data_IF_082082822070
#
_entry.id   IF_082082822070
#
_cell.length_a   1.000
_cell.length_b   1.000
_cell.length_c   1.000
_cell.angle_alpha   90.00
_cell.angle_beta   90.00
_cell.angle_gamma   90.00
#
_symmetry.space_group_name_H-M   'P 1'
#
loop_
_entity.id
_entity.type
_entity.pdbx_description
1 polymer ?
#
# COMPACT_ATOMS: atom_id res chain seq x y z
N UNK A 1 22.61 -30.52 -47.18
CA UNK A 1 21.91 -28.98 -47.17
C UNK A 1 21.49 -28.95 -46.02
N UNK A 2 22.28 -27.86 -45.28
CA UNK A 2 21.62 -26.69 -43.73
C UNK A 2 20.64 -26.13 -44.00
N UNK A 3 19.38 -25.85 -44.13
CA UNK A 3 18.95 -24.14 -43.38
C UNK A 3 19.52 -23.15 -42.72
N UNK A 4 20.34 -22.45 -43.22
CA UNK A 4 20.69 -21.13 -42.43
C UNK A 4 19.18 -20.15 -42.32
N UNK A 5 19.15 -20.00 -40.88
CA UNK A 5 18.54 -19.03 -40.41
C UNK A 5 18.73 -18.75 -38.43
N UNK A 6 19.99 -17.86 -38.99
CA UNK A 6 19.18 -17.42 -37.47
C UNK A 6 19.46 -16.05 -37.60
N UNK A 7 17.95 -15.78 -36.71
CA UNK A 7 17.42 -14.42 -36.67
C UNK A 7 18.50 -13.97 -35.73
N UNK A 8 19.25 -13.18 -35.85
CA UNK A 8 19.95 -12.49 -34.62
C UNK A 8 19.13 -11.45 -33.35
N UNK A 9 18.65 -12.06 -32.62
CA UNK A 9 17.67 -11.09 -31.69
C UNK A 9 18.66 -9.59 -31.04
N UNK A 10 18.20 -8.46 -31.66
CA UNK A 10 18.58 -7.14 -31.32
C UNK A 10 18.72 -6.53 -30.20
N UNK A 11 19.55 -6.28 -29.50
CA UNK A 11 20.02 -5.58 -28.41
C UNK A 11 19.52 -4.77 -28.02
N UNK A 12 18.79 -4.47 -27.46
CA UNK A 12 18.28 -2.54 -27.26
C UNK A 12 19.68 -2.15 -26.93
N UNK A 13 20.25 -1.00 -26.67
CA UNK A 13 21.41 0.34 -25.72
C UNK A 13 20.48 1.02 -25.37
N UNK A 14 21.11 1.49 -24.17
CA UNK A 14 20.60 2.58 -23.39
C UNK A 14 20.32 3.96 -24.08
N UNK A 15 21.08 3.82 -25.07
CA UNK A 15 20.47 5.03 -26.03
C UNK A 15 19.24 5.15 -27.29
N UNK A 16 18.82 3.60 -27.13
CA UNK A 16 17.73 3.58 -28.07
C UNK A 16 16.20 4.47 -27.30
N UNK A 17 17.03 3.68 -25.83
CA UNK A 17 15.62 4.35 -24.35
C UNK A 17 15.94 5.73 -24.27
N UNK A 18 16.79 6.63 -24.61
CA UNK A 18 16.60 8.07 -24.24
C UNK A 18 15.46 8.89 -25.26
N UNK A 19 14.39 8.75 -24.18
CA UNK A 19 13.37 9.84 -24.67
C UNK A 19 13.81 11.15 -24.39
N UNK A 20 14.66 11.83 -25.66
CA UNK A 20 14.77 13.53 -26.11
C UNK A 20 13.40 13.71 -25.78
N UNK A 21 13.01 14.51 -24.88
CA UNK A 21 11.63 15.51 -25.11
C UNK A 21 11.72 16.50 -26.03
N UNK A 22 11.25 16.83 -27.43
CA UNK A 22 10.95 17.81 -28.12
C UNK A 22 11.21 19.00 -27.60
N UNK A 23 12.23 20.35 -27.47
CA UNK A 23 12.56 21.09 -27.80
C UNK A 23 10.96 22.08 -27.95
N UNK A 24 10.05 22.38 -26.79
CA UNK A 24 8.73 23.11 -27.85
C UNK A 24 9.00 24.58 -26.96
N UNK A 25 8.66 25.33 -27.77
CA UNK A 25 8.35 26.55 -27.80
C UNK A 25 7.57 27.71 -26.79
N UNK A 26 7.38 28.28 -26.03
CA UNK A 26 6.71 28.69 -25.21
C UNK A 26 5.32 28.74 -25.59
N UNK A 27 4.62 29.04 -26.84
CA UNK A 27 3.51 29.18 -27.33
C UNK A 27 2.95 27.82 -27.56
N UNK A 28 3.73 26.63 -28.05
CA UNK A 28 3.28 25.17 -27.91
C UNK A 28 3.32 24.79 -26.58
N UNK A 29 3.96 25.20 -25.76
CA UNK A 29 3.70 24.64 -24.60
C UNK A 29 2.20 25.08 -24.09
N UNK A 30 2.03 26.23 -24.34
CA UNK A 30 0.72 26.78 -23.45
C UNK A 30 -0.74 26.26 -24.62
N UNK A 31 -0.44 26.08 -25.62
CA UNK A 31 -1.35 25.83 -26.75
C UNK A 31 -1.40 23.55 -25.86
N UNK A 32 -0.47 23.25 -25.86
CA UNK A 32 -0.43 21.83 -25.98
C UNK A 32 -1.01 21.62 -24.15
N UNK A 33 -0.43 22.61 -22.85
CA UNK A 33 -1.18 22.70 -21.87
C UNK A 33 -2.47 22.90 -21.79
N UNK A 34 -3.01 23.76 -23.21
CA UNK A 34 -4.64 24.20 -22.98
C UNK A 34 -5.55 22.61 -23.58
N UNK A 35 -4.93 22.41 -24.50
CA UNK A 35 -5.34 20.84 -24.93
C UNK A 35 -5.51 19.73 -24.20
N UNK A 36 -3.98 20.02 -23.44
CA UNK A 36 -4.39 18.64 -22.00
C UNK A 36 -4.93 18.92 -21.30
N UNK A 37 -5.18 20.24 -20.89
CA UNK A 37 -6.60 20.64 -20.16
C UNK A 37 -7.86 20.29 -20.40
N UNK A 38 -8.54 20.50 -21.45
CA UNK A 38 -9.09 20.34 -22.64
C UNK A 38 -9.81 18.44 -22.46
N UNK A 39 -9.05 18.21 -22.85
CA UNK A 39 -9.01 16.36 -23.08
C UNK A 39 -8.64 15.85 -21.42
N UNK A 40 -8.36 16.27 -20.28
CA UNK A 40 -8.75 15.96 -19.21
C UNK A 40 -10.03 16.04 -18.40
N UNK A 41 -10.62 17.41 -18.99
CA UNK A 41 -11.46 17.42 -18.75
C UNK A 41 -13.32 16.93 -19.34
N UNK A 42 -12.33 16.32 -20.24
CA UNK A 42 -13.39 15.69 -21.11
C UNK A 42 -13.26 14.36 -20.88
N UNK A 43 -12.01 13.50 -20.05
CA UNK A 43 -12.07 12.47 -19.66
C UNK A 43 -12.69 12.12 -18.04
N UNK A 44 -12.10 13.35 -17.40
CA UNK A 44 -13.07 13.60 -16.26
C UNK A 44 -14.37 13.13 -15.58
N UNK A 45 -15.31 13.13 -16.86
CA UNK A 45 -16.80 12.90 -16.78
C UNK A 45 -17.03 11.37 -17.07
N UNK A 46 -15.60 10.75 -17.76
CA UNK A 46 -16.14 9.26 -18.47
C UNK A 46 -15.88 8.11 -17.10
N UNK A 47 -14.95 8.59 -16.21
CA UNK A 47 -14.81 7.44 -15.41
C UNK A 47 -15.74 7.29 -14.52
N UNK A 48 -16.26 6.21 -13.94
CA UNK A 48 -17.54 6.05 -13.25
C UNK A 48 -16.91 5.84 -11.55
N UNK A 49 -17.86 6.39 -10.43
CA UNK A 49 -17.46 6.30 -9.06
C UNK A 49 -16.99 5.18 -9.01
N UNK A 50 -17.42 4.46 -9.03
CA UNK A 50 -17.05 2.75 -8.86
C UNK A 50 -15.42 2.40 -10.08
N UNK A 51 -15.41 2.62 -10.58
CA UNK A 51 -13.92 2.74 -11.14
C UNK A 51 -12.83 3.65 -10.06
N UNK A 52 -13.06 4.53 -9.61
CA UNK A 52 -11.86 5.30 -8.87
C UNK A 52 -12.50 4.46 -7.60
N UNK A 53 -13.01 4.16 -6.82
CA UNK A 53 -13.35 2.90 -5.48
C UNK A 53 -12.48 2.02 -5.69
N UNK A 54 -12.33 1.27 -7.70
CA UNK A 54 -11.28 0.20 -7.69
C UNK A 54 -10.21 0.68 -7.77
N UNK A 55 -9.56 1.70 -8.50
CA UNK A 55 -8.55 2.01 -8.77
C UNK A 55 -7.65 2.32 -7.56
N UNK A 56 -8.76 3.39 -6.02
CA UNK A 56 -8.18 3.45 -4.73
C UNK A 56 -7.81 1.96 -4.28
N UNK A 57 -9.13 1.22 -4.05
CA UNK A 57 -8.86 0.01 -3.45
C UNK A 57 -7.79 -0.90 -4.09
N UNK A 58 -7.19 -0.83 -5.24
CA UNK A 58 -6.00 -1.68 -5.59
C UNK A 58 -4.59 -1.02 -5.42
N UNK A 59 -4.73 0.39 -5.72
CA UNK A 59 -3.70 1.47 -4.47
C UNK A 59 -3.29 0.55 -3.32
N UNK A 60 -4.59 0.94 -2.54
CA UNK A 60 -4.02 0.11 -0.90
C UNK A 60 -3.57 -1.17 -1.27
N UNK A 61 -3.88 -1.90 -1.76
CA UNK A 61 -3.43 -3.13 -1.73
C UNK A 61 -2.03 -3.65 -2.30
N UNK A 62 -1.82 -2.62 -3.41
CA UNK A 62 -0.19 -2.29 -3.67
C UNK A 62 0.72 -1.67 -2.58
N UNK A 63 0.20 -1.01 -1.65
CA UNK A 63 0.69 -0.65 -0.73
C UNK A 63 0.87 -1.21 0.84
N UNK A 64 -0.06 -2.30 1.32
CA UNK A 64 -0.34 -2.97 1.83
C UNK A 64 0.71 -4.02 1.47
N UNK A 65 0.83 -4.87 0.32
CA UNK A 65 1.31 -5.45 -0.19
C UNK A 65 3.36 -5.68 -0.12
N UNK A 66 3.22 -3.98 -0.56
CA UNK A 66 4.71 -3.51 -0.47
C UNK A 66 5.46 -3.45 1.02
N UNK A 67 4.15 -3.00 1.99
CA UNK A 67 4.66 -3.25 3.46
C UNK A 67 4.72 -4.58 4.00
N UNK A 68 4.22 -5.22 3.37
CA UNK A 68 4.53 -6.86 3.94
C UNK A 68 6.00 -7.53 3.74
N UNK A 69 6.16 -7.16 2.76
CA UNK A 69 7.57 -7.89 1.94
C UNK A 69 8.58 -6.81 2.34
N UNK A 70 8.12 -5.61 3.13
CA UNK A 70 9.27 -4.59 3.89
C UNK A 70 9.82 -5.26 4.60
N UNK A 71 11.61 -5.16 4.79
CA UNK A 71 12.30 -5.34 5.98
C UNK A 71 12.23 -4.29 6.74
N UNK A 72 11.72 -2.90 6.29
CA UNK A 72 12.34 -1.98 7.39
C UNK A 72 10.88 -0.86 6.86
N UNK A 73 9.67 -0.42 8.39
CA UNK A 73 8.77 0.67 7.47
C UNK A 73 8.56 1.31 8.56
N UNK A 74 7.74 2.95 8.59
CA UNK A 74 7.61 3.53 9.87
C UNK A 74 5.95 3.20 9.36
N UNK A 75 5.63 2.76 8.54
CA UNK A 75 4.10 2.62 8.64
C UNK A 75 3.47 1.68 9.98
N UNK A 76 2.43 2.30 10.09
CA UNK A 76 1.78 0.89 11.09
C UNK A 76 0.27 0.79 10.83
N UNK A 77 -0.54 -0.04 11.54
CA UNK A 77 -1.72 -0.68 10.95
C UNK A 77 -2.69 0.79 10.91
N UNK A 78 -2.66 1.39 12.05
CA UNK A 78 -3.58 2.62 11.86
C UNK A 78 -3.26 3.42 10.71
N UNK A 79 -2.45 3.54 9.70
CA UNK A 79 -2.26 3.90 8.59
C UNK A 79 -2.41 3.67 7.40
N UNK A 80 -2.64 2.55 7.46
CA UNK A 80 -3.68 1.52 6.23
C UNK A 80 -4.82 1.61 6.39
N UNK A 81 -5.56 1.50 7.78
CA UNK A 81 -6.71 1.95 8.45
C UNK A 81 -7.40 3.34 7.67
N UNK A 82 -6.80 4.32 7.68
CA UNK A 82 -6.84 5.81 7.37
C UNK A 82 -6.35 6.00 6.14
N UNK A 83 -6.28 5.15 5.51
CA UNK A 83 -5.92 4.82 4.08
C UNK A 83 -7.26 4.18 2.89
N UNK A 84 -7.92 3.23 3.94
CA UNK A 84 -8.94 2.58 3.82
C UNK A 84 -10.22 3.33 3.72
N UNK A 85 -10.15 4.29 4.65
CA UNK A 85 -11.22 5.11 5.38
C UNK A 85 -11.10 5.97 4.05
N UNK A 86 -9.99 7.01 3.85
CA UNK A 86 -10.07 7.96 2.59
C UNK A 86 -10.16 7.03 1.31
N UNK A 87 -10.01 5.87 1.03
CA UNK A 87 -10.39 5.32 -0.40
C UNK A 87 -11.94 5.16 -0.59
N UNK A 88 -12.93 5.37 0.85
CA UNK A 88 -14.35 5.37 0.91
C UNK A 88 -14.66 6.73 0.98
N UNK A 89 -13.53 7.62 1.16
CA UNK A 89 -14.49 9.40 1.09
C UNK A 89 -15.15 9.59 2.38
N UNK A 90 -15.01 8.15 2.88
CA UNK A 90 -15.40 8.39 4.64
C UNK A 90 -15.06 8.95 5.74
N UNK A 91 -15.49 9.77 6.58
CA UNK A 91 -15.60 10.82 7.99
C UNK A 91 -15.30 9.43 8.70
N UNK A 92 -14.08 9.51 9.91
CA UNK A 92 -14.28 8.06 11.21
C UNK A 92 -15.39 7.98 12.01
N UNK A 93 -16.28 9.16 11.88
CA UNK A 93 -17.86 8.90 12.65
C UNK A 93 -18.61 7.84 11.94
N UNK A 94 -19.05 8.36 10.84
CA UNK A 94 -19.63 7.01 9.79
C UNK A 94 -18.94 5.94 9.77
N UNK A 95 -17.64 5.89 9.29
CA UNK A 95 -17.10 4.97 9.37
C UNK A 95 -17.18 3.94 10.50
N UNK A 96 -17.31 4.86 11.59
CA UNK A 96 -17.19 4.01 13.10
C UNK A 96 -18.93 3.15 13.21
N UNK A 97 -19.46 3.65 12.47
CA UNK A 97 -20.81 3.73 12.78
C UNK A 97 -21.22 2.04 11.64
N UNK A 98 -20.65 2.45 10.62
CA UNK A 98 -20.64 1.46 9.60
C UNK A 98 -20.27 -0.27 9.85
N UNK A 99 -19.11 -0.10 10.65
CA UNK A 99 -18.41 -1.06 11.20
C UNK A 99 -18.64 -1.61 13.00
N UNK A 100 -19.79 -0.42 13.10
CA UNK A 100 -20.33 -0.37 14.07
C UNK A 100 -19.53 -0.43 15.75
N UNK A 101 -18.82 0.86 15.36
CA UNK A 101 -17.41 0.69 16.94
C UNK A 101 -17.52 2.03 17.14
N UNK A 102 -17.20 2.17 18.52
CA UNK A 102 -17.46 3.68 19.20
C UNK A 102 -15.86 4.49 18.40
N UNK A 103 -16.45 5.61 17.77
CA UNK A 103 -15.97 6.69 17.32
C UNK A 103 -14.28 6.99 18.31
N UNK A 104 -14.30 6.77 19.37
CA UNK A 104 -13.17 6.94 20.26
C UNK A 104 -12.39 5.55 20.20
N UNK A 105 -13.04 4.55 19.90
CA UNK A 105 -11.91 2.95 19.48
C UNK A 105 -11.42 3.04 17.91
N UNK A 106 -11.92 3.58 17.41
CA UNK A 106 -11.53 4.22 15.83
C UNK A 106 -10.58 4.77 16.07
N UNK A 107 -10.48 5.99 16.79
CA UNK A 107 -9.09 6.90 16.99
C UNK A 107 -8.03 6.11 17.41
N UNK A 108 -8.03 5.28 18.34
CA UNK A 108 -7.35 4.75 19.24
C UNK A 108 -6.48 3.29 18.18
N UNK A 109 -7.37 2.93 16.90
CA UNK A 109 -6.45 2.25 16.51
C UNK A 109 -5.58 2.92 15.19
N UNK A 110 -6.62 3.66 14.85
CA UNK A 110 -5.84 4.98 13.80
C UNK A 110 -4.56 5.45 14.53
N UNK A 111 -4.61 6.19 15.40
CA UNK A 111 -3.27 6.97 16.38
C UNK A 111 -2.13 5.47 17.08
N UNK A 112 -2.61 3.72 16.92
CA UNK A 112 -1.81 2.63 17.22
C UNK A 112 -1.69 2.73 18.69
N UNK A 113 -2.64 3.05 19.38
CA UNK A 113 -2.84 3.19 20.52
C UNK A 113 -3.86 2.07 21.29
N UNK A 114 -4.28 1.48 20.23
CA UNK A 114 -5.13 0.24 20.48
C UNK A 114 -4.98 -1.09 19.55
N UNK A 115 -4.56 -2.44 19.64
CA UNK A 115 -4.45 -3.62 18.54
C UNK A 115 -6.34 -3.66 18.23
N UNK A 116 -6.30 -3.38 16.66
CA UNK A 116 -7.77 -4.26 16.54
C UNK A 116 -7.81 -5.77 17.27
N UNK A 117 -8.74 -6.36 17.38
CA UNK A 117 -9.16 -7.34 17.37
C UNK A 117 -9.84 -8.01 16.42
N UNK A 118 -9.67 -9.79 16.24
CA UNK A 118 -9.76 -10.78 14.97
C UNK A 118 -11.38 -10.09 14.78
N UNK A 119 -12.61 -9.64 15.65
CA UNK A 119 -13.73 -9.51 15.26
C UNK A 119 -14.03 -7.86 14.50
N UNK A 120 -13.00 -7.23 14.70
CA UNK A 120 -12.39 -5.72 14.10
C UNK A 120 -11.96 -5.80 12.40
N UNK A 121 -10.98 -7.39 12.51
CA UNK A 121 -10.85 -7.36 11.52
C UNK A 121 -11.56 -8.21 10.46
N UNK A 122 -12.25 -9.27 10.83
CA UNK A 122 -13.19 -9.43 9.93
C UNK A 122 -14.50 -8.31 9.78
N UNK A 123 -15.03 -7.41 10.65
CA UNK A 123 -15.60 -6.61 10.23
C UNK A 123 -15.11 -5.78 8.80
N UNK A 124 -14.37 -5.03 8.74
CA UNK A 124 -13.12 -4.96 7.76
C UNK A 124 -13.09 -5.33 6.54
N UNK A 125 -13.22 -6.62 6.67
CA UNK A 125 -13.71 -7.61 5.76
C UNK A 125 -14.65 -7.70 4.40
N UNK A 126 -15.64 -7.95 5.64
CA UNK A 126 -17.53 -7.54 5.60
C UNK A 126 -17.60 -6.48 4.80
N UNK A 127 -17.30 -5.37 5.65
CA UNK A 127 -17.37 -3.82 5.08
C UNK A 127 -16.58 -4.24 3.94
N UNK A 128 -15.40 -4.45 3.41
CA UNK A 128 -14.45 -4.40 2.36
C UNK A 128 -15.55 -5.08 0.72
N UNK A 129 -16.44 -5.50 1.40
CA UNK A 129 -17.12 -6.78 0.50
C UNK A 129 -15.87 -7.90 -0.22
N UNK A 130 -15.12 -8.12 0.70
CA UNK A 130 -14.46 -9.21 0.51
C UNK A 130 -12.83 -8.90 -0.18
N UNK A 131 -12.93 -7.99 -0.25
CA UNK A 131 -12.03 -7.14 -1.10
C UNK A 131 -10.49 -7.29 -0.24
N UNK A 132 -10.55 -6.88 1.40
CA UNK A 132 -9.71 -6.94 1.83
C UNK A 132 -9.93 -7.84 3.48
N UNK A 133 -9.18 -8.89 2.73
CA UNK A 133 -9.74 -10.53 3.75
C UNK A 133 -9.00 -10.57 5.03
N UNK A 134 -9.37 -11.24 6.03
CA UNK A 134 -9.19 -10.63 7.73
C UNK A 134 -7.58 -10.77 7.54
N UNK A 135 -6.78 -12.16 7.21
CA UNK A 135 -5.73 -12.58 7.37
C UNK A 135 -4.49 -11.60 6.45
N UNK A 136 -5.40 -10.71 5.63
CA UNK A 136 -4.75 -9.17 4.66
C UNK A 136 -4.00 -8.75 6.45
N UNK A 137 -5.07 -7.95 6.56
CA UNK A 137 -5.52 -7.00 7.78
C UNK A 137 -4.27 -7.52 8.95
N UNK A 138 -4.60 -9.16 9.50
CA UNK A 138 -3.58 -9.63 10.26
C UNK A 138 -2.22 -9.87 10.05
N UNK A 139 -1.80 -9.71 8.78
CA UNK A 139 -0.65 -9.72 8.49
C UNK A 139 0.05 -8.31 8.56
N UNK A 140 -0.82 -7.41 8.16
CA UNK A 140 -0.24 -5.78 8.62
C UNK A 140 0.24 -6.05 10.12
N UNK A 141 -0.46 -6.19 11.17
CA UNK A 141 -0.50 -6.16 12.63
C UNK A 141 1.08 -7.33 12.29
N UNK A 142 0.88 -8.58 12.22
CA UNK A 142 2.36 -9.79 12.46
C UNK A 142 3.24 -8.64 11.88
N UNK A 143 3.27 -8.39 10.93
CA UNK A 143 4.50 -7.43 10.31
C UNK A 143 4.81 -5.89 10.40
N UNK A 144 3.88 -5.57 11.31
CA UNK A 144 4.29 -4.33 12.37
C UNK A 144 4.93 -4.49 13.43
N UNK A 145 4.66 -5.80 14.29
CA UNK A 145 5.24 -6.79 15.23
C UNK A 145 6.39 -7.06 15.31
N UNK A 146 6.27 -8.11 14.17
CA UNK A 146 8.10 -8.30 13.64
C UNK A 146 8.73 -7.22 13.83
N UNK A 147 8.64 -6.14 13.05
CA UNK A 147 9.72 -4.90 12.93
C UNK A 147 9.61 -4.60 14.39
N UNK A 148 8.62 -4.29 14.99
CA UNK A 148 9.13 -3.93 16.70
C UNK A 148 10.16 -4.62 17.21
N UNK A 149 9.76 -5.86 17.06
CA UNK A 149 10.47 -6.98 17.74
C UNK A 149 12.32 -7.16 17.13
N UNK A 150 12.22 -6.93 15.82
CA UNK A 150 13.48 -6.78 15.15
C UNK A 150 14.32 -5.74 15.96
N UNK A 151 13.48 -4.30 15.93
CA UNK A 151 14.53 -3.56 16.08
C UNK A 151 14.59 -2.93 17.73
N UNK A 152 14.00 -3.63 18.43
CA UNK A 152 14.21 -3.44 20.23
C UNK A 152 15.23 -4.12 20.63
N UNK A 153 16.19 -3.38 20.40
CA UNK A 153 17.61 -3.93 20.84
C UNK A 153 17.75 -3.57 22.72
N UNK A 154 16.73 -2.54 23.38
CA UNK A 154 16.86 -2.89 24.35
C UNK A 154 16.20 -4.15 25.10
N UNK A 155 15.10 -4.37 24.71
CA UNK A 155 14.39 -5.77 25.30
C UNK A 155 15.29 -6.78 25.15
N UNK A 156 15.48 -7.11 23.75
CA UNK A 156 16.64 -8.13 23.22
C UNK A 156 17.90 -8.15 24.60
N UNK A 157 18.48 -7.27 24.79
CA UNK A 157 19.59 -7.36 26.00
C UNK A 157 19.08 -7.67 27.30
N UNK A 158 18.19 -7.01 27.28
CA UNK A 158 17.39 -7.40 28.94
C UNK A 158 16.92 -8.90 29.07
N UNK A 159 15.96 -9.32 27.93
CA UNK A 159 15.71 -10.90 27.81
C UNK A 159 16.52 -11.86 27.40
N UNK A 160 17.95 -11.11 27.47
CA UNK A 160 19.18 -12.26 27.04
C UNK A 160 19.81 -12.61 28.17
N UNK A 161 19.71 -11.67 29.08
CA UNK A 161 20.47 -12.12 30.34
C UNK A 161 19.69 -12.52 31.05
N UNK A 162 18.39 -13.07 31.43
CA UNK A 162 17.14 -13.71 32.03
C UNK A 162 17.17 -15.27 31.79
N UNK A 163 17.64 -15.08 30.41
CA UNK A 163 17.56 -16.94 30.07
C UNK A 163 18.84 -17.85 29.71
N UNK A 164 18.60 -18.55 30.65
CA UNK A 164 19.62 -19.91 30.94
C UNK A 164 18.69 -21.40 30.89
N UNK A 165 19.20 -22.33 30.64
CA UNK A 165 20.58 -22.42 29.84
C UNK A 165 20.31 -21.99 27.89
N UNK A 166 21.07 -21.39 27.59
CA UNK A 166 20.88 -20.49 25.89
C UNK A 166 21.34 -22.05 25.41
N UNK A 167 20.53 -22.72 24.20
CA UNK A 167 20.97 -23.52 23.35
C UNK A 167 22.28 -23.32 22.34
N UNK A 168 22.71 -24.00 22.23
CA UNK A 168 24.48 -23.57 21.60
C UNK A 168 24.35 -24.18 19.92
N UNK A 169 22.95 -24.96 19.50
CA UNK A 169 22.91 -25.35 17.93
C UNK A 169 22.43 -23.57 17.07
N UNK A 170 23.09 -23.79 16.03
CA UNK A 170 22.52 -22.62 15.01
C UNK A 170 22.62 -23.10 13.73
N UNK A 171 21.21 -22.91 13.10
CA UNK A 171 20.76 -23.11 11.92
C UNK A 171 20.65 -21.83 10.65
#
# INVERSE_FOLDING_TARGET
MEPKNSRRKKMWTDEDISFESPSVTGEQRNETLAAFGKFRQNTKGKVSNEEKLKLRFLQLKFQINEFLKGEHSEYRFGFFLALYMKSLELNGKTFAQEINIKPSLLSQFIHNQREPNDTILMRLEIHSNYNFPADLWYGVLAQQKAIELKNDRSLRKHEEAIVKPKVKVAI
#
